data_IF_885781205659
#
_entry.id   IF_885781205659
#
_cell.length_a   1.000
_cell.length_b   1.000
_cell.length_c   1.000
_cell.angle_alpha   90.00
_cell.angle_beta   90.00
_cell.angle_gamma   90.00
#
_symmetry.space_group_name_H-M   'P 1'
#
loop_
_entity.id
_entity.type
_entity.pdbx_description
1 polymer ?
#
# COMPACT_ATOMS: atom_id res chain seq x y z
N UNK A 1 -10.87 -1.99 -13.24
CA UNK A 1 -10.83 -2.01 -12.07
C UNK A 1 -12.08 -2.62 -11.42
N UNK A 2 -13.50 -2.25 -11.19
CA UNK A 2 -14.33 -3.09 -10.42
C UNK A 2 -14.42 -4.26 -10.92
N UNK A 3 -14.42 -5.16 -11.96
CA UNK A 3 -14.37 -6.41 -12.84
C UNK A 3 -13.40 -7.31 -11.56
N UNK A 4 -12.09 -6.91 -11.72
CA UNK A 4 -11.03 -7.52 -10.56
C UNK A 4 -11.25 -7.33 -9.25
N UNK A 5 -11.70 -6.23 -8.70
CA UNK A 5 -11.89 -6.09 -7.48
C UNK A 5 -13.08 -7.29 -6.98
N UNK A 6 -14.21 -7.02 -7.64
CA UNK A 6 -15.35 -8.46 -7.67
C UNK A 6 -14.40 -9.46 -7.59
N UNK A 7 -13.96 -10.49 -8.79
CA UNK A 7 -13.10 -11.28 -8.40
C UNK A 7 -12.10 -11.70 -7.63
N UNK A 8 -11.18 -10.42 -6.55
CA UNK A 8 -10.89 -10.56 -5.66
C UNK A 8 -11.59 -10.47 -4.56
N UNK A 9 -12.50 -10.20 -4.28
CA UNK A 9 -13.53 -10.10 -2.95
C UNK A 9 -12.72 -8.55 -2.27
N UNK A 10 -12.48 -7.27 -3.65
CA UNK A 10 -12.44 -6.06 -2.69
C UNK A 10 -13.80 -5.53 -2.33
N UNK A 11 -13.98 -5.21 -1.41
CA UNK A 11 -15.39 -4.95 -1.18
C UNK A 11 -14.94 -2.99 -1.29
N UNK A 12 -14.12 -2.28 -0.72
CA UNK A 12 -13.57 -1.09 -1.00
C UNK A 12 -12.32 -1.02 -1.85
N UNK A 13 -12.06 -0.28 -2.93
CA UNK A 13 -10.88 0.42 -3.67
C UNK A 13 -10.97 1.74 -4.09
N UNK A 14 -8.67 1.98 -4.28
CA UNK A 14 -9.25 3.45 -4.92
C UNK A 14 -9.85 3.80 -6.23
N UNK A 15 -9.91 4.78 -6.63
CA UNK A 15 -9.94 4.94 -7.77
C UNK A 15 -8.66 5.42 -8.07
N UNK A 16 -7.62 5.95 -7.57
CA UNK A 16 -6.01 6.46 -7.93
C UNK A 16 -6.25 7.28 -8.86
N UNK A 17 -5.30 8.38 -8.81
CA UNK A 17 -4.91 9.04 -9.49
C UNK A 17 -6.01 9.86 -10.30
N UNK A 18 -6.53 10.82 -9.19
CA UNK A 18 -7.75 11.54 -9.95
C UNK A 18 -7.45 12.91 -10.06
N UNK A 19 -6.13 13.64 -9.95
CA UNK A 19 -5.06 14.05 -10.66
C UNK A 19 -5.39 14.62 -12.17
N UNK A 20 -5.16 13.82 -12.25
CA UNK A 20 -4.87 13.30 -14.04
C UNK A 20 -6.11 13.95 -14.61
N UNK A 21 -6.78 14.54 -15.54
CA UNK A 21 -7.60 15.15 -16.02
C UNK A 21 -8.29 14.03 -17.07
N UNK A 22 -8.01 13.60 -17.62
CA UNK A 22 -8.22 12.46 -18.40
C UNK A 22 -9.05 10.91 -17.76
N UNK A 23 -8.78 11.11 -16.62
CA UNK A 23 -9.05 9.81 -15.50
C UNK A 23 -10.22 10.80 -15.13
N UNK A 24 -10.10 12.07 -13.91
CA UNK A 24 -11.02 12.25 -14.14
C UNK A 24 -12.22 12.89 -13.89
N UNK A 25 -12.23 13.10 -15.42
CA UNK A 25 -13.30 12.88 -16.46
C UNK A 25 -13.86 11.06 -16.62
N UNK A 26 -13.46 10.41 -16.85
CA UNK A 26 -13.90 9.08 -16.72
C UNK A 26 -14.16 8.65 -15.40
N UNK A 27 -13.84 9.55 -14.18
CA UNK A 27 -14.59 9.19 -12.97
C UNK A 27 -15.80 9.68 -12.89
N UNK A 28 -15.84 11.18 -13.02
CA UNK A 28 -17.42 12.10 -13.11
C UNK A 28 -18.46 11.57 -14.45
N UNK A 29 -17.81 10.87 -15.15
CA UNK A 29 -18.95 10.51 -15.95
C UNK A 29 -19.07 8.97 -15.55
N UNK A 30 -18.87 7.99 -14.88
CA UNK A 30 -18.94 6.74 -14.34
C UNK A 30 -19.24 6.32 -13.31
N UNK A 31 -18.98 7.77 -12.07
CA UNK A 31 -19.10 6.99 -10.92
C UNK A 31 -20.32 7.77 -10.16
N UNK A 32 -20.88 6.95 -9.49
CA UNK A 32 -22.00 7.29 -9.00
C UNK A 32 -21.66 7.52 -7.23
N UNK A 33 -22.19 8.42 -6.70
CA UNK A 33 -22.04 9.02 -5.30
C UNK A 33 -23.08 8.23 -4.32
N UNK A 34 -22.22 8.32 -3.29
CA UNK A 34 -23.16 7.56 -2.14
C UNK A 34 -23.81 8.16 -0.83
N UNK A 35 -24.15 7.98 -0.04
CA UNK A 35 -24.65 8.96 1.30
C UNK A 35 -23.42 8.87 2.12
N UNK A 36 -22.55 8.31 2.07
CA UNK A 36 -21.44 7.81 2.92
C UNK A 36 -19.93 8.42 2.58
N UNK A 37 -19.92 9.21 1.31
CA UNK A 37 -18.76 9.75 0.58
C UNK A 37 -18.38 8.90 -0.12
N UNK A 38 -18.26 8.10 -0.22
CA UNK A 38 -17.46 7.23 -1.67
C UNK A 38 -19.08 6.89 -2.69
N UNK A 39 -18.30 6.33 -3.65
CA UNK A 39 -18.61 6.17 -4.88
C UNK A 39 -19.19 4.47 -5.36
N UNK A 40 -19.98 4.56 -6.29
CA UNK A 40 -20.28 2.92 -6.88
C UNK A 40 -20.32 3.30 -8.19
N UNK A 41 -19.58 1.61 -8.84
CA UNK A 41 -19.11 1.61 -10.16
C UNK A 41 -18.81 0.27 -10.54
N UNK A 42 -20.27 -0.12 -11.08
CA UNK A 42 -20.26 -1.64 -11.49
C UNK A 42 -20.68 -2.58 -10.19
N UNK A 43 -21.16 -2.06 -8.79
CA UNK A 43 -21.40 -2.53 -8.18
C UNK A 43 -20.37 -2.84 -7.53
N UNK A 44 -19.13 -2.39 -7.25
CA UNK A 44 -17.94 -1.68 -6.20
C UNK A 44 -18.19 -0.66 -5.84
N UNK A 45 -17.51 -0.11 -4.61
CA UNK A 45 -17.26 0.78 -3.98
C UNK A 45 -15.64 1.16 -4.48
N UNK A 46 -16.06 3.13 -3.82
CA UNK A 46 -14.59 3.29 -4.84
C UNK A 46 -14.90 4.33 -3.68
N UNK A 47 -13.08 4.78 -3.16
CA UNK A 47 -13.04 6.56 -2.54
C UNK A 47 -12.31 6.99 -3.80
N UNK A 48 -12.17 8.50 -3.66
CA UNK A 48 -11.54 9.09 -4.92
C UNK A 48 -10.03 9.20 -3.65
N UNK A 49 -9.33 8.46 -4.57
CA UNK A 49 -7.59 8.38 -4.12
C UNK A 49 -6.56 8.97 -5.35
N UNK A 50 -5.65 9.39 -4.93
CA UNK A 50 -4.38 9.77 -5.30
C UNK A 50 -2.87 9.56 -4.74
N UNK A 51 -1.86 9.26 -5.55
CA UNK A 51 -0.33 8.74 -4.83
C UNK A 51 0.21 10.61 -5.44
N UNK A 52 0.83 11.04 -4.52
CA UNK A 52 1.62 12.44 -4.63
C UNK A 52 2.74 12.40 -4.46
N UNK A 53 3.97 12.82 -5.05
CA UNK A 53 5.20 12.59 -5.26
C UNK A 53 5.98 13.97 -5.00
N UNK A 54 6.25 14.05 -3.76
CA UNK A 54 6.61 15.44 -2.93
C UNK A 54 8.15 15.05 -3.12
N UNK A 55 8.77 16.20 -3.83
CA UNK A 55 9.86 16.27 -4.12
C UNK A 55 10.40 17.84 -3.54
N UNK A 56 11.38 17.87 -2.62
CA UNK A 56 11.81 18.86 -1.92
C UNK A 56 13.08 19.14 -1.30
N UNK A 57 13.79 20.18 -1.04
CA UNK A 57 14.74 20.28 -0.03
C UNK A 57 14.23 20.60 1.58
N UNK A 58 14.75 19.95 2.91
CA UNK A 58 14.78 19.87 3.93
C UNK A 58 15.79 19.29 4.44
N UNK A 59 16.25 20.67 5.88
CA UNK A 59 17.79 20.04 6.70
C UNK A 59 18.69 19.61 5.91
N UNK A 60 18.87 20.54 4.90
CA UNK A 60 19.95 20.34 4.04
C UNK A 60 19.86 18.86 3.03
N UNK A 61 19.46 18.25 2.56
CA UNK A 61 19.01 17.15 2.22
C UNK A 61 17.78 17.18 1.21
N UNK A 62 17.66 16.29 0.13
CA UNK A 62 16.49 16.49 -1.29
C UNK A 62 15.90 15.43 -1.01
N UNK A 63 14.94 15.50 -0.42
CA UNK A 63 13.47 14.77 0.33
C UNK A 63 13.03 14.27 -0.59
N UNK A 64 12.58 12.90 -0.76
CA UNK A 64 11.54 12.20 -1.82
C UNK A 64 10.84 11.40 -1.32
N UNK A 65 9.38 11.72 -1.02
CA UNK A 65 8.23 11.15 -0.18
C UNK A 65 6.83 10.56 -0.91
N UNK A 66 6.17 9.98 -1.29
CA UNK A 66 5.21 9.49 -1.79
C UNK A 66 4.02 9.65 -0.62
N UNK A 67 2.86 10.32 -0.76
CA UNK A 67 1.54 10.34 0.37
C UNK A 67 0.57 9.74 -0.61
N UNK A 68 -0.17 9.03 -0.28
CA UNK A 68 -1.45 8.76 -0.51
C UNK A 68 -2.48 10.05 0.62
N UNK A 69 -3.40 10.41 -0.66
CA UNK A 69 -4.32 11.70 -0.15
C UNK A 69 -6.31 10.96 -1.14
N UNK A 70 -6.67 11.07 0.04
CA UNK A 70 -8.02 10.55 0.33
C UNK A 70 -9.37 11.58 0.05
N UNK A 71 -10.06 11.73 -0.98
CA UNK A 71 -10.66 12.92 -0.76
C UNK A 71 -11.94 12.51 -0.38
N UNK A 72 -12.51 13.54 0.22
CA UNK A 72 -13.91 13.27 0.65
C UNK A 72 -15.52 13.13 -0.48
N UNK A 73 -15.09 14.40 -1.27
CA UNK A 73 -15.87 13.92 -2.72
C UNK A 73 -15.07 15.13 -4.07
N UNK A 74 -16.09 15.09 -4.69
CA UNK A 74 -15.80 15.84 -6.20
C UNK A 74 -15.12 17.15 -6.15
N UNK A 75 -15.45 18.39 -4.87
CA UNK A 75 -15.70 19.58 -4.56
C UNK A 75 -13.93 19.63 -4.30
N UNK A 76 -14.27 18.90 -3.17
CA UNK A 76 -12.37 18.84 -2.83
C UNK A 76 -11.12 18.46 -3.41
N UNK A 77 -11.50 17.28 -5.03
CA UNK A 77 -10.83 16.82 -5.58
C UNK A 77 -10.90 18.42 -6.64
N UNK A 78 -11.72 18.81 -7.13
CA UNK A 78 -11.43 20.18 -7.57
C UNK A 78 -10.27 21.04 -7.25
N UNK A 79 -10.36 21.25 -5.61
CA UNK A 79 -10.15 22.05 -4.84
C UNK A 79 -8.09 22.00 -5.14
N UNK A 80 -8.40 20.43 -4.40
CA UNK A 80 -6.91 19.81 -4.66
C UNK A 80 -6.23 19.84 -6.17
N UNK A 81 -6.46 19.56 -6.92
CA UNK A 81 -6.53 20.20 -8.22
C UNK A 81 -6.10 21.45 -8.56
N UNK A 82 -6.70 22.20 -8.16
CA UNK A 82 -6.37 23.88 -8.46
C UNK A 82 -5.15 24.06 -7.72
N UNK A 83 -5.21 23.96 -6.33
CA UNK A 83 -3.94 23.56 -5.66
C UNK A 83 -2.72 23.28 -6.05
N UNK A 84 -2.18 22.12 -6.65
CA UNK A 84 -1.62 21.27 -6.90
C UNK A 84 -1.01 22.37 -8.34
N UNK A 85 -2.11 22.86 -9.10
CA UNK A 85 -2.04 23.43 -10.62
C UNK A 85 -1.23 24.64 -9.90
N UNK A 86 -1.60 25.41 -9.13
CA UNK A 86 -0.50 26.50 -8.32
C UNK A 86 0.68 26.64 -7.66
N UNK A 87 0.99 25.42 -7.36
CA UNK A 87 2.37 24.76 -6.75
C UNK A 87 2.95 24.45 -8.66
N UNK A 88 2.57 24.42 -9.76
CA UNK A 88 3.28 24.04 -10.59
C UNK A 88 3.47 22.61 -11.01
N UNK A 89 2.46 21.97 -10.39
CA UNK A 89 2.73 20.35 -10.56
C UNK A 89 1.78 20.52 -12.31
N UNK A 90 2.29 19.20 -12.70
CA UNK A 90 1.92 18.92 -14.39
C UNK A 90 0.72 17.47 -14.07
N UNK A 91 -0.10 17.89 -13.99
CA UNK A 91 -1.33 16.92 -13.84
C UNK A 91 -1.65 16.06 -15.25
N UNK A 92 -1.74 16.39 -16.18
CA UNK A 92 -1.62 15.38 -17.56
C UNK A 92 0.02 14.94 -18.22
N UNK A 93 0.88 14.47 -17.16
CA UNK A 93 1.94 14.02 -17.47
C UNK A 93 2.03 12.35 -17.23
N UNK A 94 1.55 12.26 -15.78
CA UNK A 94 1.38 11.32 -15.21
C UNK A 94 0.26 11.29 -13.93
N UNK A 95 -0.23 10.25 -13.72
CA UNK A 95 -1.01 9.89 -12.78
C UNK A 95 -0.91 10.01 -11.14
N UNK A 96 0.38 9.89 -10.73
CA UNK A 96 1.32 10.53 -9.96
C UNK A 96 2.01 12.01 -10.21
N UNK A 97 1.14 13.11 -9.73
CA UNK A 97 2.00 14.41 -10.25
C UNK A 97 2.75 14.24 -8.85
N UNK A 98 4.20 14.93 -9.64
CA UNK A 98 5.58 15.58 -8.85
C UNK A 98 5.02 16.84 -8.35
N UNK A 99 5.04 16.90 -6.82
CA UNK A 99 5.21 18.20 -6.14
C UNK A 99 6.00 18.45 -5.70
N UNK A 100 6.11 19.95 -5.46
CA UNK A 100 7.23 20.96 -4.93
C UNK A 100 6.81 21.22 -3.75
N UNK A 101 6.64 20.66 -2.98
CA UNK A 101 6.26 21.14 -1.51
C UNK A 101 6.29 19.81 -0.67
N UNK A 102 6.96 20.37 1.22
CA UNK A 102 7.07 19.15 1.95
C UNK A 102 6.27 18.50 2.04
N UNK A 103 6.42 17.48 2.66
CA UNK A 103 5.27 16.89 3.45
C UNK A 103 4.47 17.20 4.62
N UNK A 104 4.78 17.99 5.43
CA UNK A 104 4.22 19.47 5.96
C UNK A 104 3.58 20.30 5.36
N UNK A 105 4.38 20.87 4.75
CA UNK A 105 2.81 21.93 3.96
C UNK A 105 1.98 21.28 2.82
N UNK A 106 1.93 20.33 2.22
CA UNK A 106 1.44 19.46 1.53
C UNK A 106 0.16 18.84 1.94
N UNK A 107 0.24 17.81 3.24
CA UNK A 107 -0.59 18.15 4.59
C UNK A 107 -1.34 19.00 5.01
N UNK A 108 -1.18 20.23 5.30
CA UNK A 108 -1.60 21.22 5.68
C UNK A 108 -2.49 22.06 4.57
N UNK A 109 -1.76 22.38 3.44
CA UNK A 109 -2.99 22.50 2.19
C UNK A 109 -4.28 21.33 2.34
N UNK A 110 -3.83 19.99 2.19
CA UNK A 110 -4.95 19.16 2.03
C UNK A 110 -5.77 18.85 3.09
N UNK A 111 -5.56 19.63 4.78
CA UNK A 111 -6.67 19.72 5.26
C UNK A 111 -7.00 20.83 5.36
N UNK A 112 -6.40 22.65 5.18
CA UNK A 112 -7.41 23.52 4.95
C UNK A 112 -7.92 23.32 3.63
N UNK A 113 -7.99 22.51 2.46
CA UNK A 113 -8.94 22.21 1.84
C UNK A 113 -10.74 22.17 2.15
N UNK A 114 -10.22 20.53 3.34
CA UNK A 114 -11.11 20.03 3.36
C UNK A 114 -10.34 19.12 4.95
N UNK A 115 -10.99 18.98 6.01
CA UNK A 115 -10.39 18.59 7.29
C UNK A 115 -10.81 16.69 6.93
N UNK A 116 -11.35 16.42 6.71
CA UNK A 116 -11.91 15.28 5.89
C UNK A 116 -10.98 14.31 5.69
N UNK A 117 -10.16 14.92 4.18
CA UNK A 117 -9.23 14.31 3.53
C UNK A 117 -8.29 13.92 4.70
N UNK A 118 -7.85 12.47 3.75
CA UNK A 118 -7.06 11.39 4.70
C UNK A 118 -5.95 11.62 4.34
N UNK A 119 -4.70 11.86 4.84
CA UNK A 119 -3.23 11.73 4.08
C UNK A 119 -2.47 10.21 5.04
N UNK A 120 -2.02 9.62 3.82
CA UNK A 120 -1.28 8.46 4.34
C UNK A 120 0.33 8.38 3.81
N UNK A 121 1.22 8.27 4.25
CA UNK A 121 2.37 8.04 3.80
C UNK A 121 2.53 6.78 3.23
N UNK A 122 2.66 6.70 1.78
CA UNK A 122 2.95 5.54 0.89
C UNK A 122 4.12 4.51 1.58
N UNK A 123 4.24 3.09 1.29
CA UNK A 123 4.91 2.59 1.36
C UNK A 123 6.30 2.82 2.16
N UNK A 124 6.43 2.64 3.68
CA UNK A 124 7.40 4.18 4.00
C UNK A 124 8.69 3.25 4.20
N UNK A 125 8.74 1.91 3.54
CA UNK A 125 10.30 1.46 4.06
C UNK A 125 11.30 1.46 2.23
N UNK A 126 10.40 1.80 1.66
CA UNK A 126 11.08 1.17 0.19
C UNK A 126 12.40 2.45 -0.04
N UNK A 127 13.69 2.23 -0.29
CA UNK A 127 14.40 2.93 -0.09
C UNK A 127 15.00 4.69 -0.44
N UNK A 128 13.71 4.25 -1.48
CA UNK A 128 13.47 5.70 -2.52
C UNK A 128 11.85 6.12 -2.29
N UNK A 129 11.96 7.21 -2.25
CA UNK A 129 10.53 7.80 -1.80
C UNK A 129 9.70 7.37 -0.95
N UNK A 130 9.93 6.27 -0.11
CA UNK A 130 9.37 5.71 1.08
C UNK A 130 9.75 6.78 2.73
N UNK A 131 8.88 7.34 3.08
CA UNK A 131 9.13 8.47 4.37
C UNK A 131 10.55 7.79 5.04
N UNK A 132 10.32 6.76 5.30
CA UNK A 132 11.91 5.96 6.82
C UNK A 132 12.49 5.45 5.61
N UNK A 133 12.79 5.84 3.96
CA UNK A 133 13.39 5.05 3.12
C UNK A 133 14.72 5.62 3.54
N UNK A 134 16.11 4.74 3.14
CA UNK A 134 17.02 4.88 3.52
C UNK A 134 17.90 5.65 2.38
N UNK A 135 17.39 6.22 2.08
CA UNK A 135 18.48 7.32 0.88
C UNK A 135 17.61 8.59 0.49
N UNK A 136 16.52 8.81 0.84
CA UNK A 136 15.73 10.29 0.52
C UNK A 136 14.58 10.14 1.66
N UNK A 137 14.49 9.17 2.63
CA UNK A 137 13.61 9.25 3.98
C UNK A 137 13.62 10.23 4.70
N UNK A 138 13.44 9.99 6.04
CA UNK A 138 13.44 10.38 7.17
C UNK A 138 13.63 9.41 8.53
N UNK A 139 14.35 9.71 9.61
CA UNK A 139 14.64 8.95 10.50
C UNK A 139 12.85 8.78 11.54
N UNK A 140 12.30 9.86 11.65
CA UNK A 140 11.00 9.49 12.30
C UNK A 140 9.71 10.42 11.56
N UNK A 141 8.15 10.14 12.16
CA UNK A 141 7.35 10.96 11.28
C UNK A 141 7.27 12.16 11.50
N UNK A 142 7.94 12.72 13.06
CA UNK A 142 7.74 14.20 13.37
C UNK A 142 9.13 15.27 12.47
N UNK A 143 10.20 14.25 12.00
CA UNK A 143 10.90 15.04 10.76
C UNK A 143 10.33 15.41 9.87
N UNK A 144 9.33 14.30 8.88
CA UNK A 144 8.39 14.48 7.85
C UNK A 144 7.76 15.88 8.03
N UNK A 145 6.43 15.46 8.85
CA UNK A 145 5.52 16.04 9.13
C UNK A 145 5.37 17.23 10.31
N UNK A 146 6.72 17.38 11.01
CA UNK A 146 6.55 18.14 11.91
C UNK A 146 5.19 18.59 12.51
N UNK A 147 4.71 19.82 12.98
CA UNK A 147 3.54 19.99 13.55
C UNK A 147 2.09 19.38 12.64
N UNK A 148 2.34 18.75 11.66
CA UNK A 148 1.10 17.69 11.10
C UNK A 148 1.35 15.94 11.61
N UNK A 149 2.41 16.06 12.62
CA UNK A 149 2.59 14.49 12.44
C UNK A 149 0.84 13.95 13.70
N UNK A 150 0.55 14.28 14.10
CA UNK A 150 -1.15 14.11 14.40
C UNK A 150 -2.45 14.18 13.53
N UNK A 151 -2.15 14.47 12.61
CA UNK A 151 -3.21 14.86 11.74
C UNK A 151 -2.89 13.13 10.56
N UNK A 152 -1.60 12.51 11.03
CA UNK A 152 -0.93 11.34 10.08
C UNK A 152 -1.51 10.06 11.41
N UNK A 153 -2.95 9.84 11.07
CA UNK A 153 -3.35 8.46 11.64
C UNK A 153 -2.56 7.16 11.34
N UNK A 154 -2.36 6.88 10.14
CA UNK A 154 -1.96 5.98 9.56
C UNK A 154 -0.53 5.68 8.37
N UNK A 155 0.01 4.49 8.32
CA UNK A 155 1.00 4.52 7.23
C UNK A 155 0.76 3.26 6.92
N UNK A 156 1.34 3.33 5.23
CA UNK A 156 1.23 2.11 4.34
C UNK A 156 2.91 1.12 4.68
N UNK A 157 2.69 0.18 4.65
CA UNK A 157 3.92 -0.69 4.90
C UNK A 157 4.48 -1.11 3.33
N UNK A 158 3.53 -1.28 2.71
CA UNK A 158 3.82 -1.25 0.77
C UNK A 158 5.10 -2.50 1.14
N UNK A 159 5.34 -3.16 0.11
CA UNK A 159 5.96 -4.61 -0.44
C UNK A 159 7.28 -5.01 0.50
N UNK A 160 7.95 -4.15 0.99
CA UNK A 160 8.72 -4.26 1.69
C UNK A 160 9.38 -4.53 2.97
N UNK A 161 7.75 -4.78 3.88
CA UNK A 161 7.55 -4.90 5.15
C UNK A 161 6.62 -4.95 5.39
N UNK A 162 6.33 -5.93 6.45
CA UNK A 162 5.34 -6.41 7.12
C UNK A 162 4.34 -5.72 8.31
N UNK A 163 3.23 -5.81 8.89
CA UNK A 163 2.72 -5.19 10.36
C UNK A 163 3.86 -5.37 11.67
N UNK A 164 4.77 -6.50 11.26
CA UNK A 164 4.85 -7.06 12.36
C UNK A 164 5.81 -6.04 13.03
N UNK A 165 7.15 -6.03 11.59
CA UNK A 165 8.14 -4.89 11.37
C UNK A 165 8.09 -3.59 11.86
N UNK A 166 6.71 -2.93 11.53
CA UNK A 166 6.18 -1.43 11.97
C UNK A 166 6.19 -1.95 13.50
N UNK A 167 5.43 -2.45 14.08
CA UNK A 167 4.78 -2.28 15.91
C UNK A 167 6.29 -2.12 16.37
N UNK A 168 7.39 -2.80 15.90
CA UNK A 168 8.57 -2.59 17.15
C UNK A 168 9.11 -1.08 16.74
N UNK A 169 8.66 -0.11 16.11
CA UNK A 169 9.29 0.80 15.78
C UNK A 169 8.49 1.67 16.61
N UNK A 170 9.41 2.76 17.78
CA UNK A 170 8.32 3.98 18.76
C UNK A 170 7.67 4.77 18.04
N UNK A 171 8.57 5.12 16.97
CA UNK A 171 8.20 6.14 16.23
C UNK A 171 6.51 5.87 15.11
N UNK A 172 6.04 4.88 15.14
CA UNK A 172 5.03 4.50 14.70
C UNK A 172 4.03 3.84 15.94
N UNK A 173 4.19 4.00 17.05
CA UNK A 173 3.24 4.07 18.14
C UNK A 173 2.19 4.34 18.05
N UNK A 174 0.98 3.81 17.94
CA UNK A 174 -0.44 4.36 18.17
C UNK A 174 -1.10 5.05 16.59
N UNK A 175 -0.50 4.74 15.54
CA UNK A 175 -0.47 4.34 14.14
C UNK A 175 -1.12 3.71 13.77
N UNK A 176 -2.02 3.52 12.75
CA UNK A 176 -2.73 2.28 12.20
C UNK A 176 -2.02 1.91 10.63
N UNK A 177 -1.64 0.38 11.03
CA UNK A 177 -0.71 -0.10 9.98
C UNK A 177 -1.44 -0.89 8.81
N UNK A 178 -1.05 -0.10 7.91
CA UNK A 178 -2.10 -0.48 6.93
C UNK A 178 -0.87 -0.92 5.29
N UNK A 179 -1.69 -1.81 4.48
CA UNK A 179 -0.97 -2.51 3.62
C UNK A 179 -1.95 -2.81 2.25
N UNK A 180 -1.43 -1.62 1.35
CA UNK A 180 -2.20 -1.88 -0.10
C UNK A 180 -1.08 -2.46 -1.15
N UNK A 181 -2.07 -2.66 -2.79
CA UNK A 181 -0.96 -3.37 -3.14
C UNK A 181 0.23 -2.32 -4.52
N UNK A 182 -0.44 -1.04 -4.14
CA UNK A 182 0.33 -0.21 -5.43
C UNK A 182 0.17 -0.99 -6.70
N UNK A 183 -1.07 -1.59 -7.41
CA UNK A 183 -1.75 -1.90 -8.33
C UNK A 183 -0.98 -1.38 -9.58
N UNK A 184 0.02 -1.88 -10.37
CA UNK A 184 0.01 -0.98 -11.61
C UNK A 184 -0.49 -1.67 -12.79
N UNK A 185 -0.99 -3.31 -12.13
CA UNK A 185 -2.14 -4.13 -13.35
C UNK A 185 -3.11 -4.41 -12.58
N UNK A 186 -4.00 -4.84 -13.56
CA UNK A 186 -5.09 -5.29 -12.96
C UNK A 186 -5.08 -6.63 -12.16
N UNK A 187 -4.21 -7.89 -12.44
CA UNK A 187 -4.25 -9.13 -11.70
C UNK A 187 -3.12 -8.67 -10.31
N UNK A 188 -2.63 -7.55 -10.12
CA UNK A 188 -1.83 -7.23 -9.06
C UNK A 188 -2.68 -6.45 -8.28
N UNK A 189 -4.27 -6.60 -8.07
CA UNK A 189 -4.85 -5.81 -7.11
C UNK A 189 -5.19 -7.04 -6.60
N UNK A 190 -5.25 -6.18 -5.06
CA UNK A 190 -5.36 -6.92 -4.21
C UNK A 190 -4.29 -7.96 -3.48
N UNK A 191 -2.61 -7.81 -4.04
CA UNK A 191 -1.43 -8.86 -3.88
C UNK A 191 -1.24 -8.08 -2.21
N UNK A 192 -1.87 -6.97 -1.57
CA UNK A 192 -1.67 -6.84 -0.57
C UNK A 192 -2.73 -6.40 -0.63
N UNK A 193 -3.49 -6.03 1.35
CA UNK A 193 -5.35 -5.48 1.28
C UNK A 193 -5.63 -5.69 3.09
N UNK A 194 -6.10 -4.35 3.19
CA UNK A 194 -6.39 -4.34 4.36
C UNK A 194 -7.73 -4.54 4.78
N UNK A 195 -8.10 -5.19 5.72
CA UNK A 195 -9.46 -5.50 6.25
C UNK A 195 -9.57 -4.43 7.47
N UNK A 196 -10.37 -3.75 7.72
CA UNK A 196 -10.93 -3.22 8.74
C UNK A 196 -12.31 -3.45 8.79
N UNK A 197 -12.89 -2.64 10.42
CA UNK A 197 -13.62 -3.02 10.89
C UNK A 197 -15.37 -1.93 10.24
N UNK A 198 -16.12 -2.39 9.58
CA UNK A 198 -17.08 -1.94 9.23
C UNK A 198 -17.65 -1.72 7.76
N UNK A 199 -18.10 -0.98 7.36
CA UNK A 199 -18.37 -1.05 5.94
C UNK A 199 -17.49 -0.28 5.17
N UNK A 200 -17.60 -1.05 3.67
CA UNK A 200 -17.05 -0.02 2.84
C UNK A 200 -17.78 1.14 2.34
N UNK A 201 -16.90 2.13 3.01
CA UNK A 201 -17.26 3.84 3.05
C UNK A 201 -16.28 4.80 3.41
N UNK A 202 -16.20 5.75 2.83
CA UNK A 202 -15.56 6.46 3.13
C UNK A 202 -14.96 6.88 4.56
N UNK A 203 -16.27 6.79 5.00
CA UNK A 203 -16.85 7.47 6.44
C UNK A 203 -15.34 6.05 7.62
N UNK A 204 -16.30 4.72 7.19
CA UNK A 204 -15.29 3.88 7.84
C UNK A 204 -14.07 3.66 7.44
N UNK A 205 -13.65 3.85 6.41
CA UNK A 205 -12.50 3.77 6.13
C UNK A 205 -11.54 5.22 7.03
N UNK A 206 -12.24 6.16 6.99
CA UNK A 206 -11.60 7.65 8.20
C UNK A 206 -11.39 6.86 9.51
N UNK A 207 -12.39 6.00 9.70
CA UNK A 207 -12.29 5.68 11.07
C UNK A 207 -11.63 4.14 11.30
N UNK A 208 -11.46 3.60 10.28
CA UNK A 208 -9.98 2.32 9.96
C UNK A 208 -9.15 2.98 10.13
N UNK A 209 -8.57 4.20 9.84
CA UNK A 209 -7.52 4.45 9.83
C UNK A 209 -7.00 5.10 11.01
N UNK A 210 -7.86 6.19 11.65
CA UNK A 210 -7.94 7.03 12.97
C UNK A 210 -8.15 6.66 14.06
N UNK A 211 -8.75 5.67 13.97
CA UNK A 211 -8.88 4.59 15.56
C UNK A 211 -8.49 3.49 15.27
N UNK A 212 -7.45 2.82 14.51
CA UNK A 212 -6.98 1.65 14.44
C UNK A 212 -7.43 0.69 14.46
N UNK A 213 -8.83 0.48 13.44
CA UNK A 213 -9.50 -0.74 13.15
C UNK A 213 -9.57 -1.61 12.24
N UNK A 214 -8.19 -1.70 12.13
CA UNK A 214 -7.50 -2.72 11.20
C UNK A 214 -7.31 -4.25 12.23
N UNK A 215 -8.59 -5.26 11.43
CA UNK A 215 -8.66 -6.38 11.93
C UNK A 215 -7.35 -7.16 11.44
N UNK A 216 -7.11 -7.14 10.38
CA UNK A 216 -6.05 -7.76 9.69
C UNK A 216 -5.29 -6.93 8.25
N UNK A 217 -4.58 -7.39 8.06
CA UNK A 217 -3.48 -7.11 6.68
C UNK A 217 -3.38 -8.73 6.04
N UNK A 218 -3.47 -8.21 4.70
CA UNK A 218 -3.33 -9.73 3.90
C UNK A 218 -1.99 -9.01 2.84
N UNK A 219 -0.75 -9.71 3.12
CA UNK A 219 0.71 -8.91 2.41
C UNK A 219 1.05 -10.25 2.04
N UNK A 220 2.16 -9.82 1.39
CA UNK A 220 3.14 -10.45 0.12
C UNK A 220 4.42 -10.67 1.36
N UNK A 221 5.22 -11.79 1.24
CA UNK A 221 6.29 -11.94 1.47
C UNK A 221 7.74 -10.83 1.77
N UNK A 222 7.85 -9.89 2.78
CA UNK A 222 8.71 -9.43 2.22
C UNK A 222 10.32 -9.75 2.26
N UNK A 223 10.14 -11.16 2.75
CA UNK A 223 11.71 -11.49 2.30
C UNK A 223 11.55 -11.65 0.46
N UNK A 224 10.63 -11.44 -0.13
CA UNK A 224 10.88 -11.53 -1.78
C UNK A 224 11.42 -10.66 -2.12
N UNK A 225 11.16 -9.44 -1.00
CA UNK A 225 11.34 -8.24 -1.71
C UNK A 225 13.00 -8.29 -2.01
N UNK A 226 13.12 -7.08 -2.94
CA UNK A 226 14.44 -7.19 -3.70
C UNK A 226 15.41 -6.31 -2.79
N UNK A 227 14.74 -5.90 -1.91
CA UNK A 227 15.73 -4.99 -0.59
C UNK A 227 15.52 -5.24 0.43
N UNK A 228 14.82 -6.77 0.79
CA UNK A 228 14.50 -7.08 2.41
C UNK A 228 16.45 -7.05 2.96
N UNK A 229 17.21 -7.90 2.69
CA UNK A 229 18.45 -8.00 3.67
C UNK A 229 19.18 -6.70 2.66
N UNK A 230 20.39 -5.83 3.76
CA UNK A 230 21.20 -5.50 3.21
C UNK A 230 22.45 -6.43 2.25
N UNK A 231 22.51 -6.04 1.21
CA UNK A 231 23.92 -6.71 0.12
C UNK A 231 24.04 -6.40 -1.08
N UNK A 232 25.22 -6.32 -1.71
CA UNK A 232 25.80 -6.56 -2.67
C UNK A 232 25.09 -6.64 -4.09
N UNK A 233 24.30 -6.02 -4.73
CA UNK A 233 23.34 -6.75 -5.80
C UNK A 233 24.18 -7.05 -7.08
N UNK A 234 25.47 -7.16 -6.90
CA UNK A 234 26.66 -7.73 -7.87
C UNK A 234 27.25 -9.47 -7.09
N UNK A 235 26.93 -9.58 -6.15
CA UNK A 235 27.69 -10.61 -5.12
C UNK A 235 26.87 -11.61 -4.88
N UNK A 236 25.64 -11.40 -4.74
CA UNK A 236 24.57 -12.45 -4.27
C UNK A 236 24.67 -12.66 -2.71
N UNK A 237 25.35 -11.45 -1.93
CA UNK A 237 25.63 -12.19 -0.55
C UNK A 237 24.13 -11.29 0.13
N UNK A 238 23.61 -11.44 0.92
CA UNK A 238 22.76 -11.32 1.80
C UNK A 238 23.27 -11.22 2.71
N UNK A 239 23.21 -10.47 3.79
CA UNK A 239 23.93 -10.40 5.00
C UNK A 239 22.79 -9.91 6.00
N UNK A 240 22.89 -10.43 7.08
CA UNK A 240 21.15 -10.64 8.05
C UNK A 240 21.93 -9.27 8.93
N UNK A 241 21.31 -7.77 9.36
CA UNK A 241 21.87 -6.58 9.39
C UNK A 241 22.28 -6.82 10.95
N UNK A 242 22.96 -7.53 11.45
CA UNK A 242 23.46 -7.33 12.85
C UNK A 242 25.38 -6.96 12.65
N UNK A 243 25.27 -5.74 13.20
CA UNK A 243 26.66 -4.39 13.00
C UNK A 243 26.97 -3.94 11.86
N UNK A 244 27.03 -2.50 11.61
CA UNK A 244 28.43 -2.35 10.83
C UNK A 244 29.37 -2.62 10.53
N UNK A 245 29.91 -3.31 10.47
CA UNK A 245 31.55 -3.92 9.83
C UNK A 245 31.84 -2.41 9.93
N UNK A 246 33.14 -2.34 11.25
CA UNK A 246 34.24 -1.42 10.76
C UNK A 246 35.27 -1.85 10.35
N UNK A 247 35.87 -1.19 9.05
CA UNK A 247 36.19 -1.83 7.94
C UNK A 247 37.85 -1.98 8.81
N UNK A 248 38.03 -3.49 8.60
CA UNK A 248 39.42 -3.83 8.67
C UNK A 248 40.13 -3.48 7.52
N UNK A 249 41.47 -3.55 7.62
CA UNK A 249 42.35 -3.02 6.34
C UNK A 249 42.28 -3.93 5.47
N UNK A 250 41.85 -5.35 5.39
CA UNK A 250 41.97 -6.03 4.20
C UNK A 250 40.98 -6.74 3.59
N UNK A 251 39.44 -6.16 3.80
CA UNK A 251 38.37 -6.47 3.17
C UNK A 251 38.79 -6.23 1.18
N UNK A 252 38.47 -7.31 0.12
CA UNK A 252 38.97 -7.42 -1.12
C UNK A 252 37.68 -6.37 -1.64
N UNK A 253 38.51 -5.03 -2.61
CA UNK A 253 37.59 -4.31 -3.29
C UNK A 253 36.42 -5.06 -4.41
N UNK A 254 35.46 -5.17 -3.98
CA UNK A 254 34.02 -5.56 -4.55
C UNK A 254 33.74 -4.09 -4.73
N UNK A 255 33.86 -3.24 -5.47
CA UNK A 255 33.52 -1.63 -5.53
C UNK A 255 31.94 -1.60 -5.85
N UNK A 256 30.84 -2.37 -5.40
CA UNK A 256 29.67 -1.55 -5.33
C UNK A 256 28.76 -0.60 -4.40
N UNK A 257 28.24 0.12 -4.53
CA UNK A 257 27.31 0.55 -3.88
C UNK A 257 26.25 -0.24 -2.43
N UNK A 258 27.01 -0.34 -1.21
CA UNK A 258 25.59 -1.34 -0.35
C UNK A 258 24.45 -0.43 -0.35
N UNK A 259 23.41 -1.76 -0.86
CA UNK A 259 22.23 -1.17 -0.83
C UNK A 259 21.76 -1.29 0.36
N UNK A 260 21.45 -0.55 1.70
CA UNK A 260 20.58 -0.61 2.58
C UNK A 260 19.49 -1.19 2.50
N UNK A 261 18.93 -2.49 3.32
CA UNK A 261 18.13 -2.92 3.23
C UNK A 261 17.16 -2.13 3.86
N UNK A 262 15.78 -2.97 3.79
CA UNK A 262 14.42 -2.08 4.56
C UNK A 262 14.57 -2.79 5.43
N UNK A 263 15.21 -3.99 5.87
CA UNK A 263 14.58 -4.39 7.19
C UNK A 263 15.10 -3.05 8.28
N UNK A 264 14.61 -3.07 9.43
CA UNK A 264 14.96 -1.61 10.32
C UNK A 264 16.33 -2.22 10.86
N UNK A 265 17.20 -1.15 10.58
CA UNK A 265 18.52 -1.21 11.36
C UNK A 265 18.72 -0.76 12.78
N UNK A 266 19.61 -1.47 13.43
CA UNK A 266 19.73 -1.17 14.96
C UNK A 266 19.43 -0.09 15.45
N UNK A 267 19.72 1.16 14.86
CA UNK A 267 19.62 2.71 14.86
C UNK A 267 18.02 3.24 15.15
N UNK A 268 17.02 2.57 14.65
CA UNK A 268 15.95 2.82 14.97
C UNK A 268 14.77 1.63 16.11
N UNK A 269 15.31 0.62 16.18
CA UNK A 269 15.06 -0.32 17.45
C UNK A 269 15.92 -0.12 18.58
N UNK A 270 16.52 1.01 18.84
CA UNK A 270 17.34 1.07 20.04
C UNK A 270 16.52 1.48 21.23
N UNK A 271 15.79 0.12 21.72
CA UNK A 271 14.61 -0.10 22.91
C UNK A 271 14.35 -1.41 22.70
N UNK A 272 14.66 -2.15 23.35
CA UNK A 272 13.85 -3.64 23.72
C UNK A 272 13.36 -2.97 24.69
N UNK A 273 12.04 -2.54 24.65
CA UNK A 273 10.93 -3.28 26.15
C UNK A 273 10.11 -3.99 25.05
N UNK A 274 9.54 -5.33 25.03
CA UNK A 274 8.25 -5.68 24.29
C UNK A 274 7.25 -4.97 25.18
N UNK A 275 6.85 -3.56 24.46
CA UNK A 275 5.86 -2.72 24.78
C UNK A 275 4.63 -4.09 24.07
N UNK A 276 4.04 -4.59 24.42
CA UNK A 276 3.13 -5.24 24.27
C UNK A 276 1.66 -4.44 24.12
N UNK A 277 1.59 -4.06 22.76
CA UNK A 277 -0.02 -3.42 22.83
C UNK A 277 -0.96 -4.44 23.30
N UNK A 278 -2.05 -4.29 23.48
CA UNK A 278 -3.00 -4.64 23.70
C UNK A 278 -4.00 -4.49 22.11
N UNK A 279 -4.54 -5.56 22.41
CA UNK A 279 -5.57 -5.40 20.83
C UNK A 279 -4.41 -5.92 19.60
N UNK A 280 -3.72 -6.83 19.55
CA UNK A 280 -3.43 -7.64 18.33
C UNK A 280 -4.20 -7.80 17.27
N UNK A 281 -3.86 -6.66 16.21
CA UNK A 281 -4.32 -6.97 14.93
C UNK A 281 -3.35 -8.16 14.30
N UNK A 282 -4.33 -9.24 13.54
CA UNK A 282 -3.58 -10.46 13.44
C UNK A 282 -3.03 -9.89 11.69
N UNK A 283 -2.21 -10.61 11.66
CA UNK A 283 -1.35 -10.42 10.17
C UNK A 283 -1.42 -11.53 9.32
N UNK A 284 -1.57 -11.73 8.27
CA UNK A 284 -1.81 -12.90 7.25
C UNK A 284 -1.05 -12.66 6.03
N UNK A 285 -0.16 -13.79 5.98
CA UNK A 285 0.75 -14.07 5.04
C UNK A 285 0.46 -14.47 4.12
N UNK A 286 -0.09 -13.73 2.52
CA UNK A 286 -0.33 -14.24 1.75
C UNK A 286 0.64 -14.53 0.86
N UNK A 287 1.46 -15.85 1.26
CA UNK A 287 2.47 -16.55 0.09
C UNK A 287 1.77 -16.21 -0.96
N UNK A 288 2.92 -16.13 -2.40
CA UNK A 288 2.32 -15.99 -3.83
C UNK A 288 0.99 -16.08 -4.08
N UNK A 289 -0.20 -16.40 -3.70
CA UNK A 289 -1.85 -17.21 -3.66
C UNK A 289 -2.10 -16.06 -5.26
N UNK A 290 -1.62 -14.80 -5.76
CA UNK A 290 -1.54 -14.15 -7.11
C UNK A 290 -0.33 -14.43 -8.04
N UNK A 291 0.20 -15.50 -7.77
CA UNK A 291 1.24 -16.34 -8.77
C UNK A 291 0.56 -17.80 -9.27
N UNK A 292 -0.23 -18.63 -8.20
CA UNK A 292 -1.26 -19.05 -8.62
C UNK A 292 -2.03 -19.54 -9.68
N UNK A 293 -2.97 -18.15 -9.22
CA UNK A 293 -4.51 -18.44 -10.25
C UNK A 293 -3.83 -17.53 -12.21
N UNK A 294 -2.60 -17.30 -11.94
CA UNK A 294 -2.01 -16.12 -13.03
C UNK A 294 -1.71 -16.88 -14.23
N UNK A 295 -1.20 -18.18 -13.84
CA UNK A 295 -1.12 -19.40 -15.29
C UNK A 295 -1.83 -20.21 -15.69
N UNK A 296 -2.56 -20.01 -14.81
CA UNK A 296 -4.15 -21.84 -14.91
C UNK A 296 -4.97 -20.39 -15.42
N UNK A 297 -5.20 -19.50 -15.52
CA UNK A 297 -5.99 -18.60 -16.44
C UNK A 297 -5.65 -17.65 -18.03
N UNK A 298 -4.33 -17.42 -18.19
CA UNK A 298 -3.59 -16.11 -19.11
C UNK A 298 -4.02 -16.95 -19.99
N UNK A 299 -3.74 -17.99 -20.22
CA UNK A 299 -3.63 -18.84 -21.64
C UNK A 299 -5.24 -18.68 -22.67
N UNK A 300 -6.15 -18.24 -21.41
CA UNK A 300 -7.85 -18.49 -22.60
C UNK A 300 -8.44 -17.03 -22.49
N UNK A 301 -7.72 -16.07 -22.41
CA UNK A 301 -8.16 -15.03 -22.51
C UNK A 301 -7.32 -14.20 -24.44
N UNK A 302 -6.74 -14.55 -24.40
CA UNK A 302 -5.91 -14.29 -25.75
C UNK A 302 -6.41 -14.03 -27.33
N UNK A 303 -7.64 -14.75 -26.94
CA UNK A 303 -8.73 -14.35 -28.54
C UNK A 303 -9.75 -13.31 -28.50
N UNK A 304 -10.05 -12.96 -29.49
CA UNK A 304 -10.93 -11.78 -29.54
C UNK A 304 -12.09 -12.52 -28.75
N UNK A 305 -12.81 -11.24 -27.67
CA UNK A 305 -14.42 -11.68 -27.49
C UNK A 305 -14.71 -10.29 -27.12
N UNK A 306 -15.69 -9.70 -28.41
CA UNK A 306 -16.61 -9.05 -28.45
C UNK A 306 -17.97 -9.38 -27.27
N UNK A 307 -17.84 -8.94 -26.43
CA UNK A 307 -19.26 -8.70 -25.53
C UNK A 307 -19.96 -10.30 -24.99
N UNK A 308 -19.23 -10.79 -24.02
CA UNK A 308 -19.96 -11.58 -22.73
C UNK A 308 -18.89 -12.08 -21.70
N UNK A 309 -19.85 -11.96 -20.59
CA UNK A 309 -19.43 -11.62 -19.87
C UNK A 309 -18.38 -12.33 -18.83
N UNK A 310 -17.93 -12.63 -17.67
CA UNK A 310 -17.43 -13.82 -16.67
C UNK A 310 -17.78 -14.97 -16.59
N UNK A 311 -16.97 -16.18 -16.78
CA UNK A 311 -17.29 -17.26 -16.52
C UNK A 311 -18.53 -17.60 -15.39
N UNK A 312 -19.21 -18.82 -15.58
CA UNK A 312 -19.86 -18.87 -14.85
C UNK A 312 -19.89 -19.19 -13.10
N UNK A 313 -18.40 -19.72 -13.14
CA UNK A 313 -17.71 -20.40 -11.80
C UNK A 313 -17.19 -18.64 -11.06
N UNK A 314 -17.02 -18.01 -11.39
CA UNK A 314 -16.70 -16.71 -11.18
C UNK A 314 -17.98 -15.82 -10.80
N UNK A 315 -18.80 -16.38 -10.77
CA UNK A 315 -20.05 -15.37 -11.00
C UNK A 315 -20.45 -16.37 -9.35
N UNK A 316 -20.20 -16.84 -8.80
CA UNK A 316 -20.70 -17.98 -7.87
C UNK A 316 -20.03 -17.97 -6.91
N UNK A 317 -19.29 -16.97 -6.42
CA UNK A 317 -18.05 -16.96 -5.13
C UNK A 317 -18.23 -16.00 -4.58
N UNK A 318 -19.19 -14.60 -5.19
CA UNK A 318 -19.86 -13.53 -4.62
C UNK A 318 -20.26 -13.32 -3.30
N UNK A 319 -19.16 -13.24 -2.31
CA UNK A 319 -19.59 -12.67 -0.80
C UNK A 319 -18.04 -12.15 -0.74
N UNK A 320 -18.71 -10.94 0.13
CA UNK A 320 -17.82 -10.23 0.79
C UNK A 320 -16.48 -10.54 1.47
N UNK A 321 -15.42 -10.65 1.19
CA UNK A 321 -13.64 -10.35 1.23
C UNK A 321 -13.74 -11.98 1.71
N UNK A 322 -14.29 -13.19 1.55
CA UNK A 322 -14.29 -15.10 1.45
C UNK A 322 -13.40 -15.69 0.72
N UNK A 323 -13.56 -15.22 -0.46
CA UNK A 323 -12.95 -15.85 -1.53
C UNK A 323 -11.43 -16.44 -1.33
N UNK A 324 -10.39 -15.65 -0.74
CA UNK A 324 -8.91 -15.85 -0.04
C UNK A 324 -8.68 -16.42 1.21
N UNK A 325 -9.82 -15.91 2.07
CA UNK A 325 -9.81 -16.08 3.73
C UNK A 325 -10.36 -17.39 4.18
N UNK A 326 -11.75 -17.48 4.17
CA UNK A 326 -12.54 -18.53 4.27
C UNK A 326 -12.79 -19.57 3.20
N UNK A 327 -11.94 -19.37 2.36
CA UNK A 327 -12.28 -21.24 1.54
C UNK A 327 -11.22 -21.99 2.45
N UNK A 328 -12.50 -23.05 2.36
CA UNK A 328 -11.77 -24.50 3.26
C UNK A 328 -11.15 -25.26 2.03
N UNK A 329 -10.48 -25.92 2.54
CA UNK A 329 -9.59 -26.89 1.84
C UNK A 329 -9.93 -27.43 0.35
N UNK A 330 -11.46 -28.32 0.97
CA UNK A 330 -12.49 -28.65 -0.44
C UNK A 330 -13.12 -28.13 -0.86
N UNK A 331 -13.27 -26.59 -0.81
CA UNK A 331 -13.41 -25.22 -1.82
C UNK A 331 -12.27 -24.90 -2.82
N UNK A 332 -11.07 -24.46 -1.86
CA UNK A 332 -9.89 -24.20 -3.16
C UNK A 332 -9.26 -25.96 -3.92
N UNK A 333 -9.10 -26.81 -3.18
CA UNK A 333 -9.64 -27.57 -4.57
C UNK A 333 -10.25 -28.19 -5.50
N UNK A 334 -11.60 -28.07 -4.98
CA UNK A 334 -12.84 -27.73 -5.95
C UNK A 334 -12.92 -26.91 -6.98
N UNK A 335 -12.06 -25.88 -7.07
CA UNK A 335 -12.20 -24.53 -7.69
C UNK A 335 -10.72 -24.79 -8.50
N UNK A 336 -9.22 -25.03 -7.93
CA UNK A 336 -8.18 -25.26 -8.50
C UNK A 336 -7.14 -26.27 -8.46
N UNK A 337 -7.65 -27.59 -7.88
CA UNK A 337 -7.47 -29.06 -7.38
C UNK A 337 -6.34 -28.73 -6.46
N UNK A 338 -5.86 -29.99 -5.92
CA UNK A 338 -5.40 -30.23 -5.15
C UNK A 338 -4.15 -29.46 -4.12
N UNK A 339 -2.46 -29.55 -5.83
CA UNK A 339 -1.96 -28.31 -5.00
C UNK A 339 -2.36 -26.96 -5.12
N UNK A 340 -3.37 -26.56 -5.71
CA UNK A 340 -3.80 -25.08 -5.33
C UNK A 340 -4.57 -25.05 -3.52
N UNK A 341 -4.73 -25.95 -3.09
CA UNK A 341 -5.18 -26.44 -1.81
C UNK A 341 -3.80 -26.37 -1.03
N UNK A 342 -3.34 -27.41 -1.12
CA UNK A 342 -2.30 -27.77 -0.57
C UNK A 342 -1.40 -26.41 -0.16
N UNK A 343 -1.01 -25.78 -1.55
CA UNK A 343 -0.07 -24.37 -1.30
C UNK A 343 -0.85 -23.21 -0.71
N UNK A 344 -1.96 -23.05 -0.77
CA UNK A 344 -2.80 -22.04 0.21
C UNK A 344 -3.11 -21.95 1.90
N UNK A 345 -2.79 -24.10 1.89
CA UNK A 345 -3.16 -24.15 3.14
C UNK A 345 -1.93 -23.82 3.72
N UNK A 346 -0.71 -24.32 3.18
CA UNK A 346 0.74 -23.98 4.00
C UNK A 346 1.18 -23.14 3.85
N UNK A 347 0.50 -21.84 3.37
CA UNK A 347 0.57 -20.62 3.25
C UNK A 347 0.33 -20.49 4.13
N UNK A 348 -1.17 -20.02 4.58
CA UNK A 348 -1.99 -19.48 6.25
C UNK A 348 -1.45 -20.46 7.08
N UNK A 349 -0.97 -21.53 7.06
CA UNK A 349 -0.54 -21.90 8.36
C UNK A 349 1.22 -21.59 8.77
N UNK A 350 1.62 -20.98 7.22
CA UNK A 350 3.04 -20.05 7.72
C UNK A 350 4.02 -21.40 7.60
N UNK A 351 3.79 -22.37 6.87
CA UNK A 351 4.56 -23.33 6.78
C UNK A 351 5.40 -23.18 5.19
N UNK A 352 5.64 -22.41 4.89
CA UNK A 352 6.41 -22.01 3.45
C UNK A 352 7.88 -21.22 3.34
#
# INVERSE_FOLDING_TARGET
>A
MAAWAKVKGIDLSSSADFTHPAWLAELEENFTSTADGDFEFGGVRFVLGTELSCVFKQGGHSRRVHLLDFAPGSDAVHAIREMLQNLNSKLNGDGRPTVGASSTDLTARLLDIDEACMVVPAHIWTPWYGMLGSKSGFEALDGCFGDMTPHIPAVETGLSSDPEMNWGVPGLAGKAIVSFSDAHSPPNMGRELTIFQGVASYRDLAAGLRENRVERTLEFFPEEGKYHLSGHASAGSARPSARPARPGPDAPSAGGPDLGGAAPGSGIVSGREQVRSRGKTSVHQVGAAHRIIGPHHGKRLGGQVGGSGLPPHLQRTGGRGAGFDQGWYGDLERVGGEDLAIAVTKVRDGQV
#
